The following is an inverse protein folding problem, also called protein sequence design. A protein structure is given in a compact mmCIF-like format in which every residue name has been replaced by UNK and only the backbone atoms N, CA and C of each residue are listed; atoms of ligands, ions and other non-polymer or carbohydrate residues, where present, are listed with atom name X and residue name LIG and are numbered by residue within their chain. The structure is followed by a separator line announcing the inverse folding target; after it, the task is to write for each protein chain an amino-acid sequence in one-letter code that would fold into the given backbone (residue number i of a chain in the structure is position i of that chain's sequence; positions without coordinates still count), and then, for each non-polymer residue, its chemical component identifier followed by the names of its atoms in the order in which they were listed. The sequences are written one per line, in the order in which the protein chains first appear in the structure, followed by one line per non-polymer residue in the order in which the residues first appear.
data_IF_060527111211
#
_entry.id   IF_060527111211
#
_cell.length_a   1.000
_cell.length_b   1.000
_cell.length_c   1.000
_cell.angle_alpha   90.00
_cell.angle_beta   90.00
_cell.angle_gamma   90.00
#
_symmetry.space_group_name_H-M   'P 1'
#
loop_
_entity.id
_entity.type
_entity.pdbx_description
1 polymer ?
#
# COMPACT_ATOMS: atom_id res chain seq x y z
N UNK A 1 -23.92 -22.27 5.65
CA UNK A 1 -22.52 -22.49 5.37
C UNK A 1 -21.50 -20.91 5.27
N UNK A 2 -19.98 -21.61 5.98
CA UNK A 2 -19.23 -20.13 6.44
C UNK A 2 -18.74 -20.12 4.53
N UNK A 3 -19.31 -19.06 3.98
CA UNK A 3 -18.38 -18.52 2.82
C UNK A 3 -16.84 -18.12 3.08
N UNK A 4 -16.36 -18.88 3.07
CA UNK A 4 -14.68 -18.65 3.73
C UNK A 4 -13.86 -17.34 2.54
N UNK A 5 -13.94 -16.51 3.31
CA UNK A 5 -13.76 -15.67 2.56
C UNK A 5 -12.19 -15.50 1.93
N UNK A 6 -11.23 -15.95 0.77
CA UNK A 6 -10.13 -15.58 0.59
C UNK A 6 -9.61 -14.15 0.78
N UNK A 7 -8.23 -14.09 1.72
CA UNK A 7 -7.67 -12.95 2.27
C UNK A 7 -6.53 -13.01 0.79
N UNK A 8 -6.52 -12.03 -0.14
CA UNK A 8 -5.52 -11.53 -0.90
C UNK A 8 -4.69 -10.48 -0.25
N UNK A 9 -3.58 -10.30 -0.03
CA UNK A 9 -2.66 -9.28 0.21
C UNK A 9 -1.70 -9.06 -0.62
N UNK A 10 -2.23 -7.55 -1.21
CA UNK A 10 -0.93 -7.18 -2.12
C UNK A 10 0.30 -6.02 -1.59
N UNK A 11 1.38 -5.94 -2.11
CA UNK A 11 2.04 -5.03 -1.84
C UNK A 11 3.02 -4.07 -2.82
N UNK A 12 2.95 -3.20 -2.38
CA UNK A 12 3.39 -1.52 -2.99
C UNK A 12 4.41 -0.95 -2.17
N UNK A 13 5.55 -0.29 -2.99
CA UNK A 13 6.35 0.53 -2.70
C UNK A 13 6.02 2.07 -2.45
N UNK A 14 6.17 2.71 -1.38
CA UNK A 14 5.83 3.77 -1.03
C UNK A 14 6.67 4.78 -1.34
N UNK A 15 6.52 6.08 -1.67
CA UNK A 15 6.99 7.21 -1.71
C UNK A 15 7.21 8.24 -0.71
N UNK A 16 7.28 8.30 0.32
CA UNK A 16 6.98 8.96 1.42
C UNK A 16 7.82 10.54 1.53
N UNK A 17 7.19 11.65 1.02
CA UNK A 17 8.19 13.14 1.06
C UNK A 17 7.75 14.15 2.45
N UNK A 18 8.59 14.58 2.73
CA UNK A 18 8.78 15.61 4.00
C UNK A 18 8.69 17.32 3.89
N UNK A 19 8.13 17.92 4.02
CA UNK A 19 8.49 19.25 4.05
C UNK A 19 8.54 19.85 5.44
N UNK A 20 10.07 20.67 5.76
CA UNK A 20 10.75 20.20 7.00
C UNK A 20 10.17 21.86 7.42
N UNK A 21 9.80 21.99 8.53
CA UNK A 21 9.65 22.98 9.16
C UNK A 21 11.38 24.26 8.93
N UNK A 22 11.75 25.45 8.95
CA UNK A 22 13.03 26.16 9.05
C UNK A 22 12.60 26.64 10.40
N UNK A 23 13.66 27.19 10.53
CA UNK A 23 14.17 28.31 12.02
C UNK A 23 12.95 29.04 11.71
N UNK A 24 11.91 29.26 11.29
CA UNK A 24 10.64 30.68 11.32
C UNK A 24 9.42 29.68 11.46
N UNK A 25 9.80 28.88 11.60
CA UNK A 25 8.11 27.95 11.52
C UNK A 25 7.47 27.71 9.92
N UNK A 26 8.06 28.60 9.10
CA UNK A 26 7.63 28.04 7.69
C UNK A 26 8.25 27.10 6.80
N UNK A 27 7.16 26.14 5.77
CA UNK A 27 7.70 25.22 5.64
C UNK A 27 9.05 25.34 3.91
N UNK A 28 9.56 24.18 4.49
CA UNK A 28 11.07 24.85 3.13
C UNK A 28 10.12 24.56 1.54
N UNK A 29 10.14 25.05 0.56
CA UNK A 29 9.67 25.31 -0.93
C UNK A 29 9.84 23.79 -1.41
N UNK A 30 11.13 23.33 -0.72
CA UNK A 30 11.66 21.61 -1.77
C UNK A 30 11.00 20.77 -0.40
N UNK A 31 10.73 19.33 -0.95
CA UNK A 31 10.17 18.27 0.20
C UNK A 31 11.47 17.68 0.15
N UNK A 32 11.59 16.79 1.05
CA UNK A 32 12.62 15.88 0.98
C UNK A 32 12.33 14.87 1.18
N UNK A 33 12.99 13.61 -0.13
CA UNK A 33 12.68 12.68 -0.05
C UNK A 33 13.01 11.66 1.40
N UNK A 34 12.08 10.75 1.91
CA UNK A 34 12.36 10.08 3.27
C UNK A 34 12.33 8.44 2.17
N UNK A 35 13.24 7.59 2.89
CA UNK A 35 13.60 6.30 2.85
C UNK A 35 12.28 5.78 3.59
N UNK A 36 12.25 4.48 2.68
CA UNK A 36 11.03 3.52 3.87
C UNK A 36 11.27 3.14 4.98
N UNK A 37 12.41 3.20 5.34
CA UNK A 37 12.66 3.30 6.85
C UNK A 37 13.05 3.76 7.81
N UNK A 38 13.15 5.39 7.32
CA UNK A 38 12.76 6.77 8.02
C UNK A 38 11.21 6.99 8.56
N UNK A 39 10.26 6.37 7.03
CA UNK A 39 9.00 6.63 7.36
C UNK A 39 8.39 5.52 7.77
N UNK A 40 9.32 4.09 8.15
CA UNK A 40 8.30 3.82 9.13
C UNK A 40 8.51 4.17 10.57
N UNK A 41 8.91 4.92 11.53
CA UNK A 41 8.93 5.88 12.63
C UNK A 41 7.39 6.40 12.38
N UNK A 42 7.03 6.54 11.25
CA UNK A 42 5.67 7.08 11.47
C UNK A 42 4.11 6.42 10.72
N UNK A 43 4.96 4.86 10.93
CA UNK A 43 3.59 4.21 10.61
C UNK A 43 2.25 4.40 11.17
N UNK A 44 2.08 4.80 12.13
CA UNK A 44 1.07 4.71 13.14
C UNK A 44 0.07 5.80 12.40
N UNK A 45 0.89 6.96 12.30
CA UNK A 45 0.43 8.32 11.62
C UNK A 45 -0.49 8.04 10.26
N UNK A 46 0.47 7.54 9.37
CA UNK A 46 -0.03 7.28 8.10
C UNK A 46 -1.25 5.92 8.35
N UNK A 47 -1.02 5.22 8.82
CA UNK A 47 -2.08 4.05 9.23
C UNK A 47 -3.36 4.76 9.69
N UNK A 48 -3.30 6.13 10.76
CA UNK A 48 -4.30 6.75 10.97
C UNK A 48 -5.28 7.64 9.87
N UNK A 49 -3.85 7.85 8.82
CA UNK A 49 -4.37 8.73 7.73
C UNK A 49 -5.16 8.06 6.73
N UNK A 50 -4.87 6.95 6.70
CA UNK A 50 -5.22 6.06 6.03
C UNK A 50 -6.51 5.53 6.17
N UNK A 51 -7.22 5.21 7.65
CA UNK A 51 -8.44 4.91 8.57
C UNK A 51 -9.26 6.37 8.29
N UNK A 52 -8.73 7.50 8.37
CA UNK A 52 -9.13 9.13 8.36
C UNK A 52 -9.68 8.90 6.46
N UNK A 53 -9.04 8.67 5.75
CA UNK A 53 -9.44 8.73 4.25
C UNK A 53 -10.43 7.94 3.80
N UNK A 54 -10.57 6.45 4.74
CA UNK A 54 -11.61 5.58 4.72
C UNK A 54 -13.11 6.59 4.75
N UNK A 55 -13.95 7.11 4.06
CA UNK A 55 -15.01 7.21 4.81
C UNK A 55 -16.04 6.31 5.01
N UNK A 56 -16.76 6.87 5.66
CA UNK A 56 -17.33 6.39 6.38
C UNK A 56 -19.01 5.32 5.18
N UNK A 57 -18.95 5.87 4.63
CA UNK A 57 -20.07 4.96 3.55
C UNK A 57 -19.15 4.20 2.80
N UNK A 58 -17.88 3.69 2.52
CA UNK A 58 -17.30 2.74 2.36
C UNK A 58 -17.71 1.28 3.50
N UNK A 59 -17.52 1.57 4.36
CA UNK A 59 -17.58 0.66 5.66
C UNK A 59 -16.72 -0.22 5.52
N UNK A 60 -17.58 -1.56 5.77
CA UNK A 60 -16.48 -2.92 5.66
C UNK A 60 -15.86 -3.10 4.18
N UNK A 61 -16.69 -2.81 3.29
CA UNK A 61 -16.58 -3.05 1.85
C UNK A 61 -15.12 -2.32 1.33
N UNK A 62 -15.34 -0.94 1.79
CA UNK A 62 -13.49 -0.47 1.54
C UNK A 62 -13.80 0.34 0.51
N UNK A 63 -13.13 0.20 -0.53
CA UNK A 63 -12.86 0.63 -1.99
C UNK A 63 -13.45 -0.18 -2.85
N UNK A 64 -13.55 -1.37 -2.63
CA UNK A 64 -14.55 -2.12 -2.93
C UNK A 64 -15.71 -1.59 -3.52
N UNK A 65 -16.56 -0.80 -2.51
CA UNK A 65 -17.74 -0.31 -3.28
C UNK A 65 -17.56 0.94 -4.40
N UNK A 66 -16.58 0.91 -5.12
CA UNK A 66 -16.35 1.77 -6.11
C UNK A 66 -16.16 0.79 -7.10
N UNK A 67 -16.20 -0.43 -7.31
CA UNK A 67 -16.01 -1.81 -7.95
C UNK A 67 -17.12 -2.27 -8.46
N UNK A 68 -17.21 -1.81 -9.80
CA UNK A 68 -18.81 -2.14 -10.66
C UNK A 68 -19.01 -3.01 -11.80
N UNK A 69 -17.66 -3.84 -11.96
CA UNK A 69 -17.08 -4.68 -12.89
C UNK A 69 -18.09 -5.86 -12.08
N UNK A 70 -17.81 -7.11 -13.28
CA UNK A 70 -18.06 -8.44 -12.71
C UNK A 70 -16.90 -8.90 -11.44
N UNK A 71 -15.91 -8.53 -11.27
CA UNK A 71 -15.39 -8.60 -10.11
C UNK A 71 -15.61 -8.36 -8.82
N UNK A 72 -16.75 -7.71 -8.51
CA UNK A 72 -17.63 -7.01 -7.44
C UNK A 72 -18.15 -8.15 -6.85
N UNK A 73 -19.21 -8.96 -7.52
CA UNK A 73 -19.67 -10.17 -6.88
C UNK A 73 -18.87 -11.15 -6.42
N UNK A 74 -17.44 -11.21 -6.57
CA UNK A 74 -16.34 -12.42 -6.54
C UNK A 74 -15.54 -11.74 -4.54
N UNK A 75 -15.15 -10.12 -5.27
CA UNK A 75 -14.55 -9.12 -4.20
C UNK A 75 -15.96 -8.83 -2.88
N UNK A 76 -15.67 -9.42 -1.82
CA UNK A 76 -16.46 -8.86 -0.99
C UNK A 76 -15.43 -6.97 -0.36
N UNK A 77 -14.49 -6.94 0.02
CA UNK A 77 -13.63 -6.06 0.48
C UNK A 77 -12.42 -5.28 -0.01
N UNK A 78 -12.26 -4.72 -0.26
CA UNK A 78 -10.96 -3.85 -0.48
C UNK A 78 -10.04 -2.85 0.26
N UNK A 79 -9.02 -3.12 1.39
CA UNK A 79 -8.89 -2.57 2.49
C UNK A 79 -7.46 -1.96 2.25
N UNK A 80 -7.14 -0.76 1.85
CA UNK A 80 -5.96 -0.61 1.40
C UNK A 80 -4.69 0.15 2.94
N UNK A 81 -3.86 -0.27 3.37
CA UNK A 81 -3.16 -0.47 4.35
C UNK A 81 -1.90 -0.09 4.20
N UNK A 82 -0.80 0.02 5.36
CA UNK A 82 0.62 0.13 5.19
C UNK A 82 1.26 -0.86 6.72
N UNK A 83 1.88 -1.52 6.16
CA UNK A 83 2.79 -2.40 6.94
C UNK A 83 4.28 -2.41 6.96
N UNK A 84 4.47 -2.66 8.19
CA UNK A 84 6.56 -2.86 8.62
C UNK A 84 6.79 -3.92 7.59
N UNK A 85 7.96 -4.70 6.52
CA UNK A 85 8.36 -5.44 5.99
C UNK A 85 9.81 -5.15 5.88
N UNK A 86 10.68 -6.03 6.81
CA UNK A 86 12.27 -5.67 6.44
C UNK A 86 12.80 -4.74 6.57
N UNK A 87 11.97 -4.05 7.93
CA UNK A 87 12.39 -2.75 8.47
C UNK A 87 12.05 -1.25 6.83
N UNK A 88 11.38 -2.06 6.67
CA UNK A 88 11.27 -1.19 5.42
C UNK A 88 9.57 -0.85 5.46
N UNK A 89 8.79 0.13 5.45
CA UNK A 89 7.23 0.38 5.15
C UNK A 89 6.95 -0.16 3.69
N UNK A 90 5.96 -0.84 4.11
CA UNK A 90 5.36 -1.07 2.26
C UNK A 90 3.59 -0.63 2.66
N UNK A 91 3.39 -0.77 1.65
CA UNK A 91 1.85 -0.34 1.09
C UNK A 91 1.60 -1.79 0.86
N UNK A 92 0.27 -2.16 1.75
CA UNK A 92 -0.39 -3.34 1.29
C UNK A 92 -2.00 -3.02 1.23
N UNK A 93 -2.11 -3.74 0.59
CA UNK A 93 -3.79 -3.75 0.10
C UNK A 93 -4.56 -4.71 0.29
N UNK A 94 -5.38 -5.54 1.16
CA UNK A 94 -6.16 -6.31 1.63
C UNK A 94 -7.59 -6.90 0.78
N UNK A 95 -7.49 -7.39 0.25
CA UNK A 95 -8.37 -8.19 -0.69
C UNK A 95 -9.25 -9.23 -0.24
N UNK A 96 -10.48 -9.26 0.39
CA UNK A 96 -11.23 -10.24 0.50
C UNK A 96 -12.26 -10.90 -0.59
N UNK A 97 -12.37 -11.90 -1.18
CA UNK A 97 -13.01 -12.83 -1.79
C UNK A 97 -13.76 -13.76 -1.52
N UNK A 98 -15.20 -13.86 -2.00
CA UNK A 98 -15.53 -15.22 -2.20
C UNK A 98 -15.46 -16.60 -2.90
N UNK A 99 -14.22 -16.29 -3.29
CA UNK A 99 -14.12 -17.53 -4.29
C UNK A 99 -11.99 -17.29 -4.94
N UNK A 100 -11.47 -18.21 -5.42
CA UNK A 100 -10.25 -17.71 -5.47
C UNK A 100 -10.23 -17.52 -7.10
N UNK A 101 -9.69 -15.82 -7.41
CA UNK A 101 -9.18 -15.41 -8.56
C UNK A 101 -8.49 -15.72 -9.68
N UNK A 102 -8.62 -15.73 -10.39
CA UNK A 102 -8.14 -16.04 -11.24
C UNK A 102 -6.69 -15.02 -12.50
N UNK A 103 -6.11 -15.65 -13.33
CA UNK A 103 -4.40 -14.93 -13.04
C UNK A 103 -4.97 -13.44 -13.85
N UNK A 104 -5.91 -13.94 -14.93
CA UNK A 104 -6.53 -12.54 -15.48
C UNK A 104 -7.57 -11.38 -14.62
N UNK A 105 -8.25 -11.99 -13.91
CA UNK A 105 -8.97 -10.96 -12.45
C UNK A 105 -8.05 -10.32 -11.73
N UNK A 106 -7.01 -11.04 -11.39
CA UNK A 106 -6.01 -10.79 -10.64
C UNK A 106 -5.48 -9.24 -11.41
N UNK A 107 -4.80 -9.40 -12.81
CA UNK A 107 -4.22 -8.95 -13.74
C UNK A 107 -5.00 -7.04 -13.28
N UNK A 108 -6.62 -7.57 -14.29
CA UNK A 108 -7.86 -6.36 -13.91
C UNK A 108 -7.50 -5.81 -12.54
N UNK A 109 -7.62 -6.34 -11.07
CA UNK A 109 -7.74 -5.90 -10.06
C UNK A 109 -6.64 -4.99 -10.11
N UNK A 110 -5.37 -5.70 -10.19
CA UNK A 110 -3.93 -5.04 -10.21
C UNK A 110 -3.91 -3.41 -11.14
N UNK A 111 -4.34 -3.82 -12.06
CA UNK A 111 -4.45 -2.09 -12.72
C UNK A 111 -5.89 -1.53 -12.57
N UNK A 112 -6.71 -2.05 -11.69
CA UNK A 112 -7.95 -1.14 -11.19
C UNK A 112 -7.19 -0.35 -10.34
N UNK A 113 -6.58 -1.15 -8.89
CA UNK A 113 -6.25 -0.48 -7.64
C UNK A 113 -4.78 0.68 -8.13
N UNK A 114 -4.34 0.39 -9.30
CA UNK A 114 -3.29 1.32 -10.11
C UNK A 114 -3.81 2.26 -10.28
N UNK A 115 -5.03 2.50 -10.95
CA UNK A 115 -6.12 3.57 -11.30
C UNK A 115 -6.37 4.16 -10.12
N UNK A 116 -6.80 3.56 -9.31
CA UNK A 116 -7.30 4.19 -7.62
C UNK A 116 -6.26 4.91 -6.95
N UNK A 117 -5.15 4.22 -6.89
CA UNK A 117 -3.94 4.90 -6.23
C UNK A 117 -3.20 5.84 -7.07
N UNK A 118 -3.59 6.32 -8.31
CA UNK A 118 -2.81 7.68 -9.26
C UNK A 118 -3.66 8.42 -9.07
N UNK A 119 -5.35 8.03 -9.18
CA UNK A 119 -6.35 9.60 -9.85
C UNK A 119 -7.84 9.41 -8.69
N UNK A 120 -7.53 8.36 -7.65
CA UNK A 120 -8.74 8.17 -6.70
C UNK A 120 -8.44 8.31 -5.43
N UNK A 121 -8.52 7.48 -4.54
CA UNK A 121 -7.86 7.08 -3.65
C UNK A 121 -6.81 7.56 -2.87
N UNK A 122 -5.41 7.33 -4.11
CA UNK A 122 -3.98 7.73 -3.55
C UNK A 122 -3.74 9.34 -3.87
N UNK A 123 -4.38 10.00 -4.65
CA UNK A 123 -4.39 11.39 -4.98
C UNK A 123 -5.08 12.09 -3.71
N UNK A 124 -6.14 11.17 -3.20
CA UNK A 124 -6.77 11.88 -2.03
C UNK A 124 -5.93 11.94 -0.88
N UNK A 125 -5.05 10.72 -0.85
CA UNK A 125 -4.28 10.61 0.61
C UNK A 125 -2.56 11.20 0.35
N UNK A 126 -2.38 11.73 -0.92
CA UNK A 126 -1.18 12.54 -0.95
C UNK A 126 -1.58 13.94 -0.84
N UNK A 127 -2.52 14.32 -1.24
CA UNK A 127 -3.49 15.36 -0.33
C UNK A 127 -3.02 16.11 1.21
N UNK A 128 -3.17 14.99 1.84
CA UNK A 128 -3.40 15.33 3.18
C UNK A 128 -1.96 15.20 4.19
N UNK A 129 -1.50 16.13 4.70
CA UNK A 129 -0.58 16.59 5.46
C UNK A 129 -0.84 15.85 6.46
N UNK A 130 0.62 15.19 7.24
CA UNK A 130 0.64 14.26 8.43
C UNK A 130 1.76 15.53 9.18
N UNK A 131 1.29 16.08 10.00
CA UNK A 131 1.49 17.50 11.14
C UNK A 131 2.58 16.30 11.88
N UNK A 132 3.81 16.23 11.66
CA UNK A 132 5.14 15.78 12.00
C UNK A 132 6.01 17.17 12.84
N UNK A 133 6.52 16.16 14.07
CA UNK A 133 7.34 17.30 14.75
C UNK A 133 8.05 17.86 13.92
N UNK A 134 9.01 17.38 13.65
CA UNK A 134 9.98 17.63 12.02
C UNK A 134 9.27 19.10 10.86
N UNK A 135 8.14 18.92 10.40
CA UNK A 135 7.63 19.67 8.87
C UNK A 135 6.39 18.74 8.88
N UNK A 136 5.89 18.47 7.76
CA UNK A 136 4.61 18.03 7.38
C UNK A 136 4.78 17.01 6.17
N UNK A 137 4.53 15.76 6.90
CA UNK A 137 4.66 14.31 5.96
C UNK A 137 3.95 14.21 5.09
N UNK A 138 3.98 13.65 3.60
CA UNK A 138 2.98 13.27 2.77
C UNK A 138 3.75 12.03 1.91
N UNK A 139 2.21 11.16 2.07
CA UNK A 139 3.10 9.93 1.37
C UNK A 139 2.22 9.20 -0.10
N UNK A 140 3.01 9.28 -0.94
CA UNK A 140 2.62 8.96 -2.27
C UNK A 140 2.44 7.16 -2.37
N UNK A 141 0.98 6.62 -2.85
CA UNK A 141 1.11 5.55 -2.83
C UNK A 141 1.21 4.44 -4.18
N UNK A 142 1.59 5.52 -5.16
CA UNK A 142 1.88 6.08 -6.52
C UNK A 142 2.87 6.82 -6.78
N UNK A 143 3.86 6.13 -7.90
CA UNK A 143 4.89 7.02 -8.64
C UNK A 143 4.57 6.76 -10.03
N UNK A 144 4.66 7.50 -10.99
CA UNK A 144 4.90 7.52 -12.24
C UNK A 144 6.34 7.41 -12.90
N UNK A 145 7.04 6.78 -12.07
CA UNK A 145 8.35 6.25 -12.20
C UNK A 145 8.26 4.52 -12.25
N UNK A 146 8.98 4.06 -12.98
CA UNK A 146 9.01 2.43 -13.22
C UNK A 146 9.88 1.77 -11.80
N UNK A 147 9.33 2.42 -10.49
CA UNK A 147 9.72 2.04 -9.12
C UNK A 147 8.41 1.70 -8.80
N UNK A 148 7.51 2.10 -9.17
CA UNK A 148 6.18 1.28 -8.60
C UNK A 148 5.95 0.04 -8.95
N UNK A 149 5.35 -0.85 -8.29
CA UNK A 149 5.15 -2.65 -8.61
C UNK A 149 3.90 -2.67 -7.13
N UNK A 150 2.87 -3.55 -8.47
CA UNK A 150 2.52 -4.09 -7.32
C UNK A 150 2.61 -5.75 -7.23
N UNK A 151 3.03 -6.10 -6.06
CA UNK A 151 2.89 -7.53 -6.11
C UNK A 151 2.67 -8.65 -5.33
N UNK A 152 2.18 -10.09 -5.07
CA UNK A 152 0.99 -10.38 -3.77
C UNK A 152 1.93 -10.76 -3.01
N UNK A 153 1.97 -10.95 -1.84
CA UNK A 153 2.42 -11.72 -0.44
C UNK A 153 3.23 -12.57 -1.34
N UNK A 154 2.89 -13.57 -1.74
CA UNK A 154 3.35 -14.78 -2.27
C UNK A 154 4.59 -14.51 -2.91
N UNK A 155 4.57 -13.73 -3.66
CA UNK A 155 5.39 -13.62 -4.72
C UNK A 155 6.63 -12.57 -3.73
N UNK A 156 6.17 -11.76 -2.94
CA UNK A 156 7.11 -10.56 -2.24
C UNK A 156 7.75 -11.56 -1.11
N UNK A 157 7.39 -12.41 -0.40
CA UNK A 157 7.69 -13.14 1.03
C UNK A 157 7.92 -14.47 -0.08
N UNK A 158 7.34 -15.15 -0.32
CA UNK A 158 7.85 -16.31 -1.21
C UNK A 158 9.13 -16.16 -1.99
N UNK A 159 9.86 -14.47 -2.31
CA UNK A 159 11.26 -15.05 -2.73
C UNK A 159 12.00 -15.32 -1.66
N UNK A 160 11.76 -15.03 -0.33
CA UNK A 160 12.59 -14.59 0.50
C UNK A 160 12.91 -16.69 1.11
N UNK A 161 12.01 -16.79 0.65
CA UNK A 161 12.61 -18.99 1.04
C UNK A 161 13.11 -19.42 -0.37
N UNK A 162 13.67 -18.93 -0.87
CA UNK A 162 14.74 -19.05 -2.03
C UNK A 162 16.13 -18.42 -1.94
N UNK A 163 16.01 -17.72 -0.15
CA UNK A 163 17.44 -16.82 -0.51
C UNK A 163 18.35 -17.55 0.65
N UNK A 164 17.78 -18.16 1.97
CA UNK A 164 18.03 -18.88 3.88
C UNK A 164 18.31 -19.95 3.36
N UNK A 165 18.62 -20.78 2.12
CA UNK A 165 18.35 -22.79 2.16
C UNK A 165 18.50 -23.57 1.04
N UNK A 166 20.23 -22.52 0.76
CA UNK A 166 21.00 -23.33 0.33
C UNK A 166 22.79 -23.12 0.15
N UNK A 167 23.00 -23.42 1.26
CA UNK A 167 24.60 -23.98 1.47
C UNK A 167 24.85 -24.67 0.12
N UNK A 168 25.01 -24.59 -0.91
CA UNK A 168 25.90 -25.75 -1.82
C UNK A 168 27.01 -26.59 -0.67
N UNK A 169 26.48 -27.61 -0.78
CA UNK A 169 27.89 -28.39 0.21
C UNK A 169 28.69 -28.91 -1.38
N UNK A 170 29.22 -28.49 -1.52
CA UNK A 170 30.07 -28.77 -2.38
C UNK A 170 31.13 -30.23 -1.65
N UNK A 171 31.08 -31.42 -1.85
CA UNK A 171 32.22 -32.40 -1.73
C UNK A 171 33.16 -32.27 -3.07
N UNK A 172 34.14 -32.24 -2.33
CA UNK A 172 35.65 -32.77 -2.87
C UNK A 172 36.98 -32.42 -1.98
#
# INVERSE_FOLDING_TARGET
MKNELQTLRLFSPLFPHIYRKNEWGDLDNYPEDLTLGEVLEYEDEILALIQKEGLPGEGDRGLAVYLNDNLSQKIYSINPSVEEWNGELWGVTEIQTHSTLSPSELAELTEWLSGQFSDGWGEGLEQREIEVYDGELYVSFWDSSNRFFIKSEDKLKGNQFFSFGMTMGGMC
#
